data_IF_718918673658
#
_entry.id   IF_718918673658
#
_cell.length_a   1.000
_cell.length_b   1.000
_cell.length_c   1.000
_cell.angle_alpha   90.00
_cell.angle_beta   90.00
_cell.angle_gamma   90.00
#
_symmetry.space_group_name_H-M   'P 1'
#
loop_
_entity.id
_entity.type
_entity.pdbx_description
1 polymer ?
#
# COMPACT_ATOMS: atom_id res chain seq x y z
N UNK A 1 -0.84 -60.93 -25.78
CA UNK A 1 -0.23 -59.98 -25.82
C UNK A 1 -0.88 -58.54 -25.76
N UNK A 2 -1.69 -58.44 -24.69
CA UNK A 2 -2.64 -57.72 -24.07
C UNK A 2 -2.58 -56.92 -22.85
N UNK A 3 -2.02 -57.37 -21.84
CA UNK A 3 -1.79 -56.73 -20.36
C UNK A 3 -0.89 -56.01 -19.93
N UNK A 4 0.29 -55.79 -20.86
CA UNK A 4 1.59 -54.99 -20.77
C UNK A 4 1.97 -53.75 -20.52
N UNK A 5 0.71 -53.08 -21.83
CA UNK A 5 0.42 -51.83 -22.50
C UNK A 5 -0.32 -50.67 -21.67
N UNK A 6 -1.49 -51.49 -20.64
CA UNK A 6 -2.33 -50.58 -20.21
C UNK A 6 -1.39 -50.07 -18.59
N UNK A 7 -0.06 -50.90 -18.19
CA UNK A 7 0.09 -50.42 -16.79
C UNK A 7 1.36 -48.96 -17.10
N UNK A 8 2.37 -49.13 -18.37
CA UNK A 8 2.78 -47.80 -18.50
C UNK A 8 2.19 -45.91 -18.99
N UNK A 9 0.89 -46.30 -19.46
CA UNK A 9 -0.11 -45.34 -19.56
C UNK A 9 -0.46 -44.90 -17.92
N UNK A 10 -0.41 -45.46 -17.42
CA UNK A 10 -0.79 -44.93 -15.87
C UNK A 10 0.10 -44.27 -14.96
N UNK A 11 1.14 -43.83 -15.49
CA UNK A 11 2.09 -43.34 -14.54
C UNK A 11 2.78 -42.07 -15.20
N UNK A 12 1.80 -41.78 -16.23
CA UNK A 12 2.65 -40.02 -16.95
C UNK A 12 1.32 -39.22 -16.37
N UNK A 13 0.58 -39.12 -15.08
CA UNK A 13 -0.78 -38.60 -14.67
C UNK A 13 -0.49 -38.18 -13.70
N UNK A 14 0.13 -37.82 -12.87
CA UNK A 14 0.30 -36.97 -11.32
C UNK A 14 1.85 -36.27 -11.18
N UNK A 15 2.15 -35.57 -11.86
CA UNK A 15 3.20 -34.81 -11.44
C UNK A 15 2.70 -32.89 -11.82
N UNK A 16 1.80 -32.99 -11.84
CA UNK A 16 1.00 -31.14 -11.95
C UNK A 16 2.07 -30.70 -10.96
N UNK A 17 2.78 -29.87 -11.10
CA UNK A 17 3.58 -29.60 -10.18
C UNK A 17 2.71 -27.96 -10.54
N UNK A 18 1.50 -28.70 -9.26
CA UNK A 18 0.51 -26.83 -9.50
C UNK A 18 1.61 -25.50 -8.79
N UNK A 19 1.74 -24.57 -9.91
CA UNK A 19 2.40 -23.83 -10.10
C UNK A 19 1.00 -22.89 -8.92
N UNK A 20 1.01 -22.74 -7.64
CA UNK A 20 -0.08 -22.35 -7.12
C UNK A 20 0.11 -20.51 -7.33
N UNK A 21 -1.17 -20.06 -8.20
CA UNK A 21 -1.09 -18.54 -8.55
C UNK A 21 -0.84 -18.33 -7.04
N UNK A 22 -0.13 -17.86 -6.12
CA UNK A 22 -0.32 -17.22 -4.72
C UNK A 22 -1.04 -16.02 -5.25
N UNK A 23 -2.31 -16.28 -4.41
CA UNK A 23 -3.08 -15.26 -4.34
C UNK A 23 -2.82 -14.50 -3.11
N UNK A 24 -3.48 -12.79 -3.13
CA UNK A 24 -3.16 -12.43 -1.44
C UNK A 24 -3.61 -13.09 -0.85
N UNK A 25 -2.93 -13.52 0.51
CA UNK A 25 -4.16 -13.81 1.87
C UNK A 25 -3.38 -13.52 2.92
N UNK A 26 -4.41 -13.10 4.07
CA UNK A 26 -4.46 -12.67 5.49
C UNK A 26 -3.62 -13.61 6.05
N UNK A 27 -1.88 -13.09 6.88
CA UNK A 27 -1.10 -14.61 7.45
C UNK A 27 -0.69 -15.19 6.57
N UNK A 28 -0.39 -14.28 5.56
CA UNK A 28 0.29 -15.30 4.02
C UNK A 28 1.93 -15.78 4.53
N UNK A 29 2.71 -15.15 5.93
CA UNK A 29 4.15 -14.98 6.23
C UNK A 29 3.88 -15.88 7.59
N UNK A 30 2.81 -16.51 8.09
CA UNK A 30 2.30 -17.20 9.26
C UNK A 30 3.23 -18.31 9.64
N UNK A 31 3.57 -18.80 8.39
CA UNK A 31 4.56 -20.04 8.69
C UNK A 31 6.02 -19.86 8.35
N UNK A 32 6.20 -19.01 7.48
CA UNK A 32 7.82 -18.35 6.80
C UNK A 32 8.29 -17.42 6.98
N UNK A 33 7.75 -16.38 7.88
CA UNK A 33 8.42 -15.55 8.52
C UNK A 33 7.03 -14.90 9.98
N UNK A 34 6.98 -15.48 10.18
CA UNK A 34 5.89 -15.44 11.91
C UNK A 34 6.04 -14.10 12.10
N UNK A 35 7.35 -13.04 12.61
CA UNK A 35 7.50 -11.89 12.97
C UNK A 35 7.19 -10.85 11.95
N UNK A 36 6.96 -11.13 10.58
CA UNK A 36 7.18 -10.31 9.87
C UNK A 36 6.21 -8.89 10.21
N UNK A 37 5.07 -9.04 10.54
CA UNK A 37 4.03 -7.49 10.83
C UNK A 37 4.28 -7.10 11.99
N UNK A 38 5.27 -7.95 13.08
CA UNK A 38 5.67 -7.10 14.12
C UNK A 38 6.58 -6.33 13.90
N UNK A 39 8.05 -7.18 13.47
CA UNK A 39 8.54 -5.86 13.05
C UNK A 39 8.56 -5.17 12.41
N UNK A 40 8.00 -5.08 11.03
CA UNK A 40 7.17 -3.53 10.65
C UNK A 40 6.91 -2.51 11.07
N UNK A 41 5.64 -3.12 12.25
CA UNK A 41 4.82 -2.37 12.64
C UNK A 41 6.14 -1.59 14.06
N UNK A 42 7.07 -2.59 14.66
CA UNK A 42 7.87 -2.25 15.42
C UNK A 42 8.82 -1.10 14.79
N UNK A 43 8.84 -1.18 13.43
CA UNK A 43 10.06 0.09 12.81
C UNK A 43 9.14 1.34 12.42
N UNK A 44 7.64 0.97 12.29
CA UNK A 44 7.02 2.25 11.59
C UNK A 44 6.75 2.45 13.11
N UNK A 45 6.28 2.57 14.11
CA UNK A 45 6.08 2.95 15.56
C UNK A 45 7.48 3.60 16.24
N UNK A 46 8.55 3.43 15.82
CA UNK A 46 9.72 3.91 16.37
C UNK A 46 10.33 5.19 15.63
N UNK A 47 10.19 4.62 13.88
CA UNK A 47 10.09 6.10 12.91
C UNK A 47 9.34 6.60 13.66
N UNK A 48 7.54 6.99 13.71
CA UNK A 48 6.43 7.97 14.21
C UNK A 48 7.19 8.32 15.44
N UNK A 49 8.01 8.11 16.39
CA UNK A 49 7.98 8.60 17.54
C UNK A 49 9.44 9.75 17.61
N UNK A 50 9.90 9.95 16.35
CA UNK A 50 10.77 10.99 15.73
C UNK A 50 10.30 12.05 15.33
N UNK A 51 9.32 11.76 14.19
CA UNK A 51 8.38 12.86 13.67
C UNK A 51 6.77 12.05 13.46
N UNK A 52 5.53 13.15 13.83
CA UNK A 52 4.49 12.99 13.29
C UNK A 52 4.47 13.02 12.29
N UNK A 53 4.67 13.46 11.31
CA UNK A 53 4.87 13.26 9.93
C UNK A 53 5.02 11.80 9.10
N UNK A 54 5.03 10.89 9.84
CA UNK A 54 5.95 9.39 9.74
C UNK A 54 4.42 8.66 9.26
N UNK A 55 3.30 9.22 9.65
CA UNK A 55 2.01 8.35 9.30
C UNK A 55 1.45 8.66 7.99
N UNK A 56 1.37 10.11 7.48
CA UNK A 56 0.86 10.50 6.35
C UNK A 56 1.92 10.03 5.70
N UNK A 57 2.98 10.84 5.59
CA UNK A 57 3.93 10.01 4.77
C UNK A 57 3.85 8.35 3.75
N UNK A 58 3.95 7.65 5.10
CA UNK A 58 4.20 5.97 4.38
C UNK A 58 3.03 5.98 3.84
N UNK A 59 1.35 6.15 4.76
CA UNK A 59 0.08 6.01 3.86
C UNK A 59 -0.32 6.63 2.70
N UNK A 60 0.81 7.54 2.16
CA UNK A 60 1.30 7.98 0.82
C UNK A 60 1.86 7.46 0.00
N UNK A 61 2.83 6.84 0.68
CA UNK A 61 4.05 6.12 -0.41
C UNK A 61 3.41 5.21 -0.83
N UNK A 62 2.46 4.32 0.05
CA UNK A 62 1.09 3.04 -0.06
C UNK A 62 0.26 3.35 -1.38
N UNK A 63 0.10 4.62 -1.68
CA UNK A 63 -1.05 5.09 -2.82
C UNK A 63 0.00 5.13 -3.83
N UNK A 64 1.27 5.97 -4.37
CA UNK A 64 1.75 6.80 -5.07
C UNK A 64 2.51 4.90 -5.77
N UNK A 65 2.89 3.82 -4.67
CA UNK A 65 3.66 2.65 -5.66
C UNK A 65 2.37 2.53 -6.05
N UNK A 66 1.19 2.21 -5.32
CA UNK A 66 0.01 1.36 -6.40
C UNK A 66 -0.57 1.96 -7.63
N UNK A 67 -0.54 3.05 -7.59
CA UNK A 67 -0.78 3.72 -8.61
C UNK A 67 -0.28 4.06 -10.03
N UNK A 68 1.08 3.54 -10.07
CA UNK A 68 2.00 3.40 -11.38
C UNK A 68 2.15 2.07 -11.45
N UNK A 69 1.95 0.86 -12.54
CA UNK A 69 2.47 0.02 -12.48
C UNK A 69 1.66 -1.02 -11.78
N UNK A 70 1.03 -0.61 -10.49
CA UNK A 70 0.65 -1.58 -9.14
C UNK A 70 1.49 -1.63 -7.85
N UNK A 71 0.52 -2.43 -6.88
CA UNK A 71 0.84 -2.73 -5.88
C UNK A 71 2.60 -3.24 -5.68
N UNK A 72 3.78 -2.84 -6.02
CA UNK A 72 4.61 -3.60 -6.47
C UNK A 72 6.34 -3.27 -6.16
N UNK A 73 6.24 -2.15 -4.92
CA UNK A 73 7.33 -1.40 -4.60
C UNK A 73 8.28 -0.73 -5.69
N UNK A 74 7.72 -0.38 -6.90
CA UNK A 74 8.80 -0.19 -8.17
C UNK A 74 8.97 1.32 -7.93
N UNK A 75 8.27 1.86 -6.81
CA UNK A 75 8.83 3.41 -6.57
C UNK A 75 10.33 3.10 -5.82
N UNK A 76 10.11 2.42 -5.20
CA UNK A 76 11.79 2.02 -4.17
C UNK A 76 13.02 1.80 -4.66
N UNK A 77 12.52 1.80 -5.56
CA UNK A 77 13.93 2.00 -6.70
C UNK A 77 14.70 3.19 -6.72
N UNK A 78 15.60 3.22 -6.79
CA UNK A 78 16.67 4.58 -7.03
C UNK A 78 17.37 4.26 -7.95
N UNK A 79 17.67 3.11 -8.42
CA UNK A 79 19.16 3.10 -9.12
C UNK A 79 19.05 3.34 -10.83
N UNK A 80 19.30 4.55 -11.06
CA UNK A 80 19.55 5.19 -12.26
C UNK A 80 18.66 6.48 -12.22
N UNK A 81 19.14 7.78 -13.56
CA UNK A 81 18.35 8.86 -13.18
C UNK A 81 16.80 9.01 -13.98
N UNK A 82 16.74 7.02 -14.63
CA UNK A 82 14.98 7.24 -14.71
C UNK A 82 14.23 6.51 -14.04
N UNK A 83 14.44 6.59 -12.84
CA UNK A 83 14.00 5.09 -11.82
C UNK A 83 12.37 5.89 -11.89
N UNK A 84 11.40 5.21 -11.55
CA UNK A 84 9.91 6.24 -11.08
C UNK A 84 10.10 7.42 -9.52
N UNK A 85 11.00 6.55 -8.90
CA UNK A 85 10.89 7.28 -7.82
C UNK A 85 11.22 8.82 -8.05
N UNK A 86 12.07 9.14 -8.87
CA UNK A 86 12.20 10.77 -9.80
C UNK A 86 11.29 11.36 -10.72
N UNK A 87 10.18 10.84 -10.52
CA UNK A 87 9.31 11.40 -11.50
C UNK A 87 8.78 12.74 -10.59
N UNK A 88 8.32 13.80 -11.54
CA UNK A 88 7.90 14.80 -10.82
C UNK A 88 6.70 14.30 -10.33
N UNK A 89 5.71 13.55 -10.28
CA UNK A 89 4.25 13.41 -9.81
C UNK A 89 4.69 12.59 -8.55
N UNK A 90 5.76 12.20 -8.27
CA UNK A 90 5.92 12.02 -6.80
C UNK A 90 7.17 13.14 -5.56
N UNK A 91 6.83 14.00 -6.29
CA UNK A 91 7.26 15.11 -5.43
C UNK A 91 6.96 15.53 -3.85
N UNK A 92 7.82 15.07 -2.97
CA UNK A 92 7.26 15.00 -1.48
C UNK A 92 6.84 13.79 -1.01
N UNK A 93 7.21 12.95 -1.93
CA UNK A 93 6.83 11.25 -1.30
C UNK A 93 8.48 10.89 -0.47
N UNK A 94 7.80 10.31 0.53
CA UNK A 94 8.93 10.11 1.38
C UNK A 94 8.64 8.77 2.46
N UNK A 95 9.43 8.81 3.41
CA UNK A 95 9.68 7.33 4.17
C UNK A 95 10.06 5.88 3.76
N UNK A 96 10.87 6.08 2.57
CA UNK A 96 11.54 5.16 2.19
C UNK A 96 12.85 4.61 2.74
N UNK A 97 13.56 5.63 3.50
CA UNK A 97 14.42 5.10 5.09
C UNK A 97 13.26 4.10 6.02
N UNK A 98 11.95 4.66 6.12
CA UNK A 98 11.30 3.53 7.18
C UNK A 98 11.84 2.08 6.58
N UNK A 99 11.01 1.70 5.21
CA UNK A 99 10.65 0.66 4.70
C UNK A 99 12.22 0.34 4.38
N UNK A 100 13.31 0.88 4.43
CA UNK A 100 14.32 -0.03 3.99
C UNK A 100 14.82 -0.51 5.24
N UNK A 101 14.54 -0.02 6.37
CA UNK A 101 14.88 -0.20 7.88
C UNK A 101 14.79 -1.34 8.19
N UNK A 102 12.89 -1.40 7.76
CA UNK A 102 12.38 -2.57 8.15
C UNK A 102 12.92 -3.60 7.37
N UNK A 103 13.02 -3.62 6.02
CA UNK A 103 13.80 -4.38 5.02
C UNK A 103 14.80 -5.02 5.43
N UNK A 104 15.60 -4.09 6.08
CA UNK A 104 16.81 -4.82 6.89
C UNK A 104 16.65 -5.70 7.46
N UNK A 105 15.91 -5.32 8.81
CA UNK A 105 15.37 -6.08 9.65
C UNK A 105 14.83 -7.17 9.39
N UNK A 106 13.55 -7.72 8.24
CA UNK A 106 13.43 -8.96 7.71
C UNK A 106 14.10 -9.60 7.11
N UNK A 107 15.16 -9.17 6.37
CA UNK A 107 16.70 -9.65 5.45
C UNK A 107 17.07 -10.32 6.36
N UNK A 108 17.32 -9.85 8.22
CA UNK A 108 18.51 -10.80 9.46
C UNK A 108 17.41 -11.86 9.74
N UNK A 109 16.23 -11.41 9.79
CA UNK A 109 15.54 -12.24 10.73
C UNK A 109 15.06 -13.69 9.53
N UNK A 110 14.30 -12.93 8.22
CA UNK A 110 13.57 -14.63 7.43
C UNK A 110 14.19 -13.73 5.81
N UNK A 111 15.64 -14.45 5.60
CA UNK A 111 15.69 -13.63 4.17
C UNK A 111 15.53 -14.30 3.20
N UNK A 112 15.05 -12.94 2.21
CA UNK A 112 14.44 -13.18 1.08
C UNK A 112 13.01 -13.36 0.97
N UNK A 113 12.49 -13.75 1.87
CA UNK A 113 10.90 -13.95 2.36
C UNK A 113 9.92 -12.79 1.94
N UNK A 114 10.24 -11.52 2.98
CA UNK A 114 9.02 -10.74 2.82
C UNK A 114 9.73 -9.84 1.31
N UNK A 115 8.28 -9.59 1.17
CA UNK A 115 9.13 -8.34 -0.42
C UNK A 115 8.52 -7.02 0.07
N UNK A 116 9.54 -6.52 -0.85
CA UNK A 116 8.96 -4.85 -0.32
C UNK A 116 7.94 -3.89 -0.70
N UNK A 117 6.99 -4.87 -1.62
CA UNK A 117 5.62 -4.40 -2.01
C UNK A 117 4.78 -4.71 -0.67
N UNK A 118 4.84 -5.90 -0.01
CA UNK A 118 4.14 -5.89 1.13
C UNK A 118 4.72 -5.53 2.53
N UNK A 119 6.11 -4.72 2.73
CA UNK A 119 6.13 -4.01 3.12
C UNK A 119 6.03 -2.63 3.40
N UNK A 120 5.71 -2.05 2.25
CA UNK A 120 5.16 -0.77 2.11
C UNK A 120 3.70 -0.93 2.81
N UNK A 121 2.55 -1.61 2.15
CA UNK A 121 1.31 -2.05 2.48
C UNK A 121 1.07 -2.14 4.08
N UNK A 122 2.35 -3.14 4.42
CA UNK A 122 1.58 -3.17 6.13
C UNK A 122 1.95 -1.80 6.93
N UNK A 123 3.05 -1.31 6.51
CA UNK A 123 3.87 0.23 7.19
C UNK A 123 2.50 1.21 6.78
N UNK A 124 1.79 1.50 5.95
CA UNK A 124 0.67 2.39 5.74
C UNK A 124 -0.47 1.95 6.81
N UNK A 125 -1.19 0.54 6.99
CA UNK A 125 -1.94 0.19 7.51
C UNK A 125 -1.77 0.60 9.48
N UNK A 126 -0.11 0.37 9.59
CA UNK A 126 0.45 0.74 10.76
C UNK A 126 0.55 2.08 11.16
N UNK A 127 0.94 3.10 10.07
CA UNK A 127 0.64 4.23 10.37
C UNK A 127 -0.86 4.90 10.45
N UNK A 128 -1.67 4.40 9.57
CA UNK A 128 -3.14 4.14 10.01
C UNK A 128 -3.50 4.20 11.50
N UNK A 129 -3.27 3.20 11.93
CA UNK A 129 -3.56 2.92 13.62
C UNK A 129 -2.58 3.80 14.14
N UNK A 130 -1.46 4.37 13.97
CA UNK A 130 -0.92 5.40 14.81
C UNK A 130 -1.36 6.50 15.11
N UNK A 131 -2.15 7.29 13.86
CA UNK A 131 -2.73 7.82 13.65
C UNK A 131 -4.29 7.79 14.11
N UNK A 132 -4.57 7.44 15.13
CA UNK A 132 -6.07 6.99 15.29
C UNK A 132 -6.90 6.03 14.48
N UNK A 133 -6.15 5.74 13.23
CA UNK A 133 -7.38 5.31 12.72
C UNK A 133 -8.22 3.78 12.51
N UNK A 134 -8.87 3.53 11.44
CA UNK A 134 -8.86 2.06 11.54
C UNK A 134 -7.74 0.30 11.67
N UNK A 135 -7.66 -0.30 12.60
CA UNK A 135 -7.21 -1.52 12.20
C UNK A 135 -7.86 -2.48 11.12
N UNK A 136 -7.33 -2.68 10.23
CA UNK A 136 -7.44 -3.99 9.39
C UNK A 136 -6.57 -4.91 8.97
N UNK A 137 -6.93 -5.70 8.22
CA UNK A 137 -5.88 -7.09 8.42
C UNK A 137 -5.73 -6.98 6.58
N UNK A 138 -4.11 -6.57 6.25
CA UNK A 138 -3.52 -6.73 4.63
C UNK A 138 -3.09 -8.38 4.50
N UNK A 139 -3.76 -8.25 3.46
CA UNK A 139 -3.81 -9.54 2.60
C UNK A 139 -1.53 -9.12 2.04
N UNK A 140 -0.99 -10.19 2.52
CA UNK A 140 0.24 -10.05 1.99
C UNK A 140 0.92 -11.25 1.14
N UNK A 141 1.48 -11.41 0.44
CA UNK A 141 2.19 -12.31 -0.72
C UNK A 141 2.24 -11.83 -1.95
N UNK A 142 2.50 -10.31 -2.06
CA UNK A 142 2.50 -9.21 -3.54
C UNK A 142 4.47 -9.77 -3.50
N UNK A 143 4.84 -9.53 -4.79
CA UNK A 143 6.15 -9.50 -5.12
C UNK A 143 6.66 -8.45 -5.93
N UNK A 144 8.15 -8.11 -5.93
CA UNK A 144 8.54 -6.82 -6.22
C UNK A 144 8.46 -7.35 -7.69
N UNK A 145 7.91 -5.57 -8.01
CA UNK A 145 8.07 -5.08 -9.23
C UNK A 145 9.68 -5.36 -10.00
N UNK A 146 9.85 -5.35 -11.44
CA UNK A 146 11.51 -5.52 -12.03
C UNK A 146 11.38 -4.39 -13.39
N UNK A 147 10.37 -3.45 -13.23
CA UNK A 147 10.24 -2.39 -13.82
C UNK A 147 9.94 -1.21 -13.05
N UNK A 148 10.84 0.04 -13.65
CA UNK A 148 10.56 1.17 -12.65
C UNK A 148 11.16 2.22 -13.26
N UNK A 149 10.12 3.12 -14.01
CA UNK A 149 10.15 4.06 -14.98
C UNK A 149 10.07 5.26 -15.04
N UNK A 150 10.55 6.57 -15.18
CA UNK A 150 10.16 7.50 -14.33
C UNK A 150 8.96 8.36 -15.54
N UNK A 151 8.37 7.90 -17.43
CA UNK A 151 7.68 7.80 -17.50
C UNK A 151 6.36 7.18 -17.36
N UNK A 152 6.34 6.07 -16.47
CA UNK A 152 4.96 5.48 -15.98
C UNK A 152 4.42 6.44 -15.04
N UNK A 153 5.14 7.45 -14.13
CA UNK A 153 4.72 8.43 -13.29
C UNK A 153 3.74 9.62 -13.85
N UNK A 154 4.16 9.52 -15.36
CA UNK A 154 3.89 10.60 -15.86
C UNK A 154 2.40 11.17 -15.63
N UNK A 155 1.40 10.46 -15.45
CA UNK A 155 -0.20 10.77 -15.40
C UNK A 155 -0.11 10.68 -13.53
N UNK A 156 0.52 10.98 -12.99
CA UNK A 156 0.20 10.98 -11.87
C UNK A 156 -0.31 12.20 -11.86
N UNK A 157 -0.81 13.22 -10.19
CA UNK A 157 -1.51 13.97 -10.12
C UNK A 157 -0.61 15.20 -9.99
N UNK A 158 -0.57 16.46 -10.32
CA UNK A 158 0.41 17.69 -9.76
C UNK A 158 -0.25 18.42 -8.85
N UNK A 159 0.10 17.94 -7.55
CA UNK A 159 -0.69 18.68 -6.33
C UNK A 159 0.07 20.02 -6.12
N UNK A 160 1.02 20.93 -6.46
CA UNK A 160 1.39 21.82 -5.89
C UNK A 160 2.40 22.01 -5.45
N UNK A 161 2.90 23.54 -4.92
CA UNK A 161 4.41 23.46 -4.87
C UNK A 161 4.97 23.41 -2.92
N UNK A 162 5.57 21.66 -3.33
CA UNK A 162 6.38 21.16 -2.70
C UNK A 162 6.88 21.73 -0.99
N UNK A 163 7.76 22.98 -1.34
CA UNK A 163 7.81 24.24 -0.76
C UNK A 163 6.83 24.63 0.40
N UNK A 164 5.62 24.55 0.44
CA UNK A 164 4.52 25.58 0.88
C UNK A 164 3.70 23.49 1.62
N UNK A 165 4.15 24.34 2.82
CA UNK A 165 3.15 23.10 4.08
C UNK A 165 2.16 23.65 4.82
N UNK A 166 1.06 23.40 4.18
CA UNK A 166 -0.22 23.48 5.04
C UNK A 166 -0.69 21.98 5.65
N UNK A 167 -1.30 22.20 6.83
CA UNK A 167 -2.17 20.75 7.21
C UNK A 167 -3.99 20.70 5.69
N UNK A 168 -3.32 19.45 5.64
CA UNK A 168 -4.60 19.36 4.67
C UNK A 168 -5.96 19.19 5.45
N UNK A 169 -5.53 18.62 6.97
CA UNK A 169 -7.06 18.47 7.70
C UNK A 169 -6.91 19.34 8.86
N UNK A 170 -7.60 20.55 8.69
CA UNK A 170 -7.58 21.63 10.12
C UNK A 170 -7.93 21.07 10.96
N UNK A 171 -7.74 21.18 12.25
CA UNK A 171 -8.43 20.61 13.84
C UNK A 171 -8.29 19.25 14.17
N UNK A 172 -7.75 18.58 13.33
CA UNK A 172 -7.27 17.11 13.36
C UNK A 172 -5.81 16.74 12.89
N UNK A 173 -5.15 17.49 13.15
CA UNK A 173 -3.71 17.53 11.50
C UNK A 173 -2.92 16.16 12.03
N UNK A 174 -3.13 15.35 13.11
CA UNK A 174 -2.65 14.12 13.73
C UNK A 174 -3.48 13.00 13.74
N UNK A 175 -4.92 13.18 13.54
CA UNK A 175 -5.98 12.36 14.11
C UNK A 175 -6.30 11.67 11.99
N UNK A 176 -6.66 10.60 12.26
CA UNK A 176 -7.15 9.77 10.96
C UNK A 176 -8.73 10.12 11.49
N UNK A 177 -9.73 10.51 11.01
CA UNK A 177 -11.03 10.85 10.96
C UNK A 177 -11.33 11.48 9.72
N UNK A 178 -12.56 11.64 10.26
CA UNK A 178 -13.51 12.36 8.76
C UNK A 178 -13.44 13.61 9.09
N UNK A 179 -13.12 14.70 10.00
CA UNK A 179 -12.73 15.85 9.74
C UNK A 179 -11.94 16.39 8.61
N UNK A 180 -11.34 16.12 7.58
CA UNK A 180 -11.15 16.23 6.47
C UNK A 180 -12.08 16.56 5.69
N UNK A 181 -13.31 15.56 5.60
CA UNK A 181 -14.55 15.79 4.47
C UNK A 181 -15.58 16.60 5.25
N UNK A 182 -15.33 17.26 6.38
CA UNK A 182 -16.02 18.48 6.70
C UNK A 182 -15.50 19.41 6.31
N UNK A 183 -14.15 19.38 6.68
CA UNK A 183 -13.25 20.75 5.93
C UNK A 183 -13.80 20.81 4.17
N UNK A 184 -13.68 20.21 3.49
CA UNK A 184 -14.25 19.92 2.58
C UNK A 184 -15.81 20.28 2.32
N UNK A 185 -16.58 20.37 2.77
CA UNK A 185 -17.95 20.45 2.81
C UNK A 185 -17.95 21.89 3.36
N UNK A 186 -17.32 22.34 4.09
CA UNK A 186 -17.23 24.10 4.68
C UNK A 186 -16.20 25.24 3.94
N UNK A 187 -15.97 24.49 2.79
CA UNK A 187 -14.72 25.53 2.03
C UNK A 187 -13.77 25.67 2.33
N UNK A 188 -12.93 24.75 3.37
CA UNK A 188 -11.65 25.04 4.11
C UNK A 188 -10.89 23.93 3.12
N UNK A 189 -11.20 23.16 2.05
CA UNK A 189 -10.28 22.14 1.12
C UNK A 189 -8.90 22.85 0.68
N UNK A 190 -7.40 22.09 1.00
CA UNK A 190 -6.76 22.94 0.73
C UNK A 190 -6.19 22.39 -0.54
N UNK A 191 -6.77 21.64 -1.16
CA UNK A 191 -6.23 20.92 -2.44
C UNK A 191 -7.82 21.12 -3.55
N UNK A 192 -6.74 21.17 -4.64
CA UNK A 192 -8.21 21.50 -5.56
C UNK A 192 -8.82 20.43 -5.99
N UNK A 193 -8.62 18.94 -6.31
CA UNK A 193 -8.80 17.42 -6.26
C UNK A 193 -9.91 17.53 -4.96
N UNK A 194 -9.78 17.83 -3.38
CA UNK A 194 -10.21 17.77 -2.80
C UNK A 194 -11.55 19.05 -2.48
N UNK A 195 -11.21 19.71 -3.22
CA UNK A 195 -12.67 20.75 -3.19
C UNK A 195 -13.99 20.02 -4.01
N UNK A 196 -13.05 19.46 -5.36
CA UNK A 196 -13.69 18.88 -6.12
C UNK A 196 -14.97 17.54 -6.01
N UNK A 197 -14.32 16.93 -4.88
CA UNK A 197 -15.23 15.88 -3.98
C UNK A 197 -16.62 16.43 -3.82
N UNK A 198 -16.84 18.11 -3.47
CA UNK A 198 -18.34 18.40 -2.75
C UNK A 198 -18.70 19.50 -4.48
N UNK A 199 -17.87 19.79 -5.39
CA UNK A 199 -18.63 19.85 -6.39
C UNK A 199 -19.34 19.17 -7.19
N UNK A 200 -19.10 18.04 -7.41
CA UNK A 200 -20.00 16.90 -7.89
C UNK A 200 -21.23 16.06 -6.97
N UNK A 201 -21.83 16.13 -7.66
CA UNK A 201 -23.27 15.77 -6.85
C UNK A 201 -23.36 14.29 -6.36
N UNK A 202 -22.77 13.66 -6.76
CA UNK A 202 -22.27 12.12 -7.16
C UNK A 202 -21.40 11.68 -6.00
N UNK A 203 -20.47 12.33 -5.73
CA UNK A 203 -19.24 12.17 -5.08
C UNK A 203 -20.05 13.03 -3.56
N UNK A 204 -20.56 14.52 -3.65
CA UNK A 204 -20.88 15.66 -2.55
C UNK A 204 -22.30 14.22 -1.83
N UNK A 205 -22.66 13.49 -2.18
CA UNK A 205 -23.79 12.57 -1.48
C UNK A 205 -22.81 11.29 -0.86
N UNK A 206 -22.37 11.20 -1.30
CA UNK A 206 -21.28 10.31 -0.19
C UNK A 206 -20.43 11.22 0.81
N UNK A 207 -20.25 12.33 0.45
CA UNK A 207 -19.34 12.74 1.95
C UNK A 207 -20.78 13.26 2.85
N UNK A 208 -21.82 13.46 2.56
CA UNK A 208 -22.64 13.82 2.94
C UNK A 208 -23.91 12.54 3.80
N UNK A 209 -23.12 11.51 3.43
CA UNK A 209 -23.94 10.11 4.07
C UNK A 209 -23.26 9.99 5.22
N UNK A 210 -22.03 9.89 5.57
CA UNK A 210 -21.38 10.14 6.96
C UNK A 210 -21.70 11.71 7.38
N UNK A 211 -22.36 12.42 7.44
CA UNK A 211 -22.61 13.56 8.88
C UNK A 211 -24.40 13.33 9.13
N UNK A 212 -25.39 12.79 8.28
CA UNK A 212 -26.41 12.91 9.22
C UNK A 212 -26.85 12.69 10.00
N UNK A 213 -27.89 13.23 10.47
CA UNK A 213 -28.23 12.86 11.93
C UNK A 213 -28.59 11.76 12.62
N UNK A 214 -28.53 10.65 11.67
CA UNK A 214 -28.56 9.45 12.47
C UNK A 214 -27.83 8.31 11.80
N UNK A 215 -26.51 9.44 11.02
CA UNK A 215 -25.65 8.39 10.55
C UNK A 215 -24.78 7.42 11.59
N UNK A 216 -24.70 8.16 12.90
CA UNK A 216 -23.94 7.30 14.15
C UNK A 216 -24.64 5.65 14.13
N UNK A 217 -26.08 5.60 13.94
CA UNK A 217 -26.58 4.49 13.89
C UNK A 217 -27.53 3.88 12.72
N UNK A 218 -27.47 4.66 11.90
CA UNK A 218 -27.99 3.79 10.38
C UNK A 218 -27.13 4.24 8.90
N UNK A 219 -26.33 5.06 9.44
CA UNK A 219 -25.23 6.01 8.39
C UNK A 219 -24.62 4.49 7.95
N UNK A 220 -23.58 4.80 6.70
CA UNK A 220 -22.07 4.35 6.79
C UNK A 220 -21.15 5.36 7.63
N UNK A 221 -20.30 3.76 8.38
CA UNK A 221 -18.71 4.29 8.73
C UNK A 221 -18.14 4.57 7.24
N UNK A 222 -17.15 6.15 7.72
CA UNK A 222 -16.28 6.40 7.00
C UNK A 222 -14.71 5.77 7.23
N UNK A 223 -14.65 5.05 8.25
CA UNK A 223 -13.38 4.14 8.72
C UNK A 223 -13.77 3.07 7.89
N UNK A 224 -14.69 2.17 7.91
CA UNK A 224 -15.30 0.61 6.98
C UNK A 224 -14.98 1.22 5.87
N UNK A 225 -15.70 1.92 4.72
CA UNK A 225 -15.39 2.29 3.94
C UNK A 225 -13.91 2.81 3.68
N UNK A 226 -13.01 3.56 3.81
CA UNK A 226 -12.17 3.48 3.90
C UNK A 226 -11.21 2.35 4.12
N UNK A 227 -11.49 1.37 4.95
CA UNK A 227 -10.79 0.16 4.75
C UNK A 227 -10.79 -0.61 4.13
N UNK A 228 -12.39 -0.65 3.44
CA UNK A 228 -12.93 -1.65 2.19
C UNK A 228 -11.92 -0.71 0.73
N UNK A 229 -11.65 0.36 0.96
CA UNK A 229 -11.14 1.64 0.19
C UNK A 229 -9.51 0.70 -0.25
N UNK A 230 -9.13 1.00 0.64
CA UNK A 230 -7.71 1.00 0.88
C UNK A 230 -7.49 -0.51 1.08
N UNK A 231 -7.81 -1.63 1.28
CA UNK A 231 -7.57 -3.26 0.95
C UNK A 231 -7.82 -3.25 -0.23
N UNK A 232 -8.54 -2.51 -1.50
CA UNK A 232 -9.44 -2.76 -2.84
C UNK A 232 -7.78 -2.40 -3.48
N UNK A 233 -7.38 -1.24 -2.98
CA UNK A 233 -6.07 -0.12 -3.36
C UNK A 233 -5.37 -1.08 -3.94
N UNK A 234 -4.84 -1.48 -2.41
CA UNK A 234 -3.46 -2.76 -2.29
C UNK A 234 -3.83 -3.99 -3.03
N UNK A 235 -4.66 -4.07 -4.12
CA UNK A 235 -4.43 -5.11 -5.26
C UNK A 235 -4.48 -4.79 -6.13
N UNK A 236 -4.32 -3.56 -6.31
CA UNK A 236 -3.82 -2.81 -7.88
C UNK A 236 -2.60 -3.31 -8.63
N UNK A 237 -2.61 -4.05 -9.60
CA UNK A 237 -1.52 -4.58 -10.66
C UNK A 237 -0.63 -5.17 -9.71
N UNK A 238 -1.25 -6.32 -8.42
CA UNK A 238 0.13 -7.22 -7.88
C UNK A 238 0.64 -8.40 -8.61
N UNK A 239 1.72 -8.23 -8.52
CA UNK A 239 2.68 -9.38 -9.03
C UNK A 239 2.69 -10.39 -8.13
N UNK A 240 2.51 -11.39 -8.38
CA UNK A 240 2.56 -12.93 -7.30
C UNK A 240 2.70 -13.87 -8.28
N UNK A 241 3.31 -15.47 -7.29
CA UNK A 241 3.61 -16.13 -7.97
C UNK A 241 5.48 -16.11 -8.46
N UNK A 242 5.09 -15.90 -9.80
CA UNK A 242 6.83 -15.66 -10.50
C UNK A 242 6.75 -14.46 -11.34
N UNK A 243 5.69 -13.72 -11.19
CA UNK A 243 5.45 -12.48 -11.88
C UNK A 243 6.49 -10.97 -10.99
N UNK A 244 7.23 -11.51 -10.55
CA UNK A 244 8.17 -10.50 -9.75
C UNK A 244 9.14 -11.08 -9.00
N UNK A 245 10.04 -10.45 -8.14
CA UNK A 245 11.20 -11.38 -7.01
C UNK A 245 10.47 -10.78 -5.69
N UNK A 246 11.79 -11.17 -4.46
CA UNK A 246 11.56 -10.23 -3.24
C UNK A 246 13.18 -10.05 -3.14
N UNK A 247 12.98 -8.58 -3.32
CA UNK A 247 14.57 -8.08 -3.07
C UNK A 247 15.08 -8.51 -2.10
N UNK A 248 16.72 -8.26 -2.08
CA UNK A 248 17.62 -8.52 -0.51
C UNK A 248 17.26 -6.93 -0.11
N UNK A 249 17.72 -5.61 -1.23
CA UNK A 249 17.23 -4.45 -0.84
C UNK A 249 16.41 -3.66 -1.79
N UNK A 250 15.40 -3.00 -1.31
CA UNK A 250 14.43 -2.22 -1.64
C UNK A 250 14.54 -1.52 -3.01
N UNK A 251 15.60 -0.83 -2.77
CA UNK A 251 17.01 0.31 -3.70
C UNK A 251 16.96 -0.07 -5.26
N UNK A 252 17.18 -1.69 -5.22
CA UNK A 252 17.94 -2.11 -6.33
C UNK A 252 16.68 -3.66 -6.67
N UNK A 253 17.12 -3.50 -8.17
CA UNK A 253 16.74 -5.33 -8.97
C UNK A 253 17.55 -6.16 -8.09
N UNK A 254 17.60 -7.61 -8.02
CA UNK A 254 18.45 -8.28 -7.60
C UNK A 254 19.43 -9.13 -8.39
#
# INVERSE_FOLDING_TARGET
MGFAFLFQLLLLSAFSIGVSKGQLSVGFYANTCPNAESIVSSVVRNAAQSSSNIPPVLLRLHFHDCFVEGCDGSILIENGPNAERHAFGHQGVGGFEVIEQAKAQLETTCPGVVSCADIVALAARDAIVLANGPSYDVPTGRRDGRVSDVSLAANMPDDGDVNVRLPMDRGSEQSFDKQILDNVRNGFAVLESDARLYDDDSTRTVADSYFGFLSPIFGPSFEADFVDSIVKMGRIGVKTGSKGEIRRVCTAFN
#
